data_IF_782114674703
#
_entry.id   IF_782114674703
#
_cell.length_a   1.000
_cell.length_b   1.000
_cell.length_c   1.000
_cell.angle_alpha   90.00
_cell.angle_beta   90.00
_cell.angle_gamma   90.00
#
_symmetry.space_group_name_H-M   'P 1'
#
loop_
_entity.id
_entity.type
_entity.pdbx_description
1 polymer ?
#
# COMPACT_ATOMS: atom_id res chain seq x y z
N UNK A 1 -8.90 -2.76 -7.65
CA UNK A 1 -9.89 -3.63 -6.56
C UNK A 1 -10.67 -4.53 -6.75
N UNK A 2 -12.22 -4.65 -6.89
CA UNK A 2 -12.84 -5.35 -7.74
C UNK A 2 -12.35 -6.16 -8.35
N UNK A 3 -12.09 -6.07 -9.97
CA UNK A 3 -10.86 -6.97 -10.55
C UNK A 3 -9.92 -7.18 -10.21
N UNK A 4 -9.23 -7.24 -9.61
CA UNK A 4 -7.75 -7.47 -8.50
C UNK A 4 -8.32 -9.19 -7.49
N UNK A 5 -9.06 -8.59 -7.25
CA UNK A 5 -9.91 -9.64 -6.40
C UNK A 5 -10.30 -10.69 -7.00
N UNK A 6 -10.98 -10.30 -7.79
CA UNK A 6 -11.69 -11.62 -9.24
C UNK A 6 -9.99 -12.34 -9.71
N UNK A 7 -9.32 -11.32 -10.18
CA UNK A 7 -7.97 -12.24 -10.49
C UNK A 7 -7.19 -12.88 -9.43
N UNK A 8 -7.17 -12.75 -8.49
CA UNK A 8 -6.39 -13.51 -6.95
C UNK A 8 -7.57 -14.66 -7.21
N UNK A 9 -8.92 -14.89 -6.92
CA UNK A 9 -9.27 -16.06 -6.66
C UNK A 9 -9.39 -16.58 -8.16
N UNK A 10 -9.40 -16.58 -9.26
CA UNK A 10 -8.84 -17.38 -10.43
C UNK A 10 -7.66 -17.87 -10.50
N UNK A 11 -6.20 -17.26 -9.45
CA UNK A 11 -5.40 -17.26 -9.72
C UNK A 11 -4.60 -17.16 -10.94
N UNK A 12 -5.01 -15.51 -11.64
CA UNK A 12 -4.71 -15.22 -13.28
C UNK A 12 -3.60 -14.10 -12.24
N UNK A 13 -2.33 -13.96 -13.05
CA UNK A 13 -1.56 -13.14 -13.10
C UNK A 13 -1.87 -11.92 -12.76
N UNK A 14 -0.68 -10.87 -12.19
CA UNK A 14 -1.52 -9.64 -11.78
C UNK A 14 -2.97 -8.72 -11.24
N UNK A 15 -2.84 -9.59 -10.22
CA UNK A 15 -3.76 -9.49 -9.53
C UNK A 15 -3.52 -8.03 -8.59
N UNK A 16 -3.94 -6.94 -8.44
CA UNK A 16 -4.07 -6.16 -8.35
C UNK A 16 -2.83 -4.98 -8.79
N UNK A 17 -2.11 -5.74 -9.67
CA UNK A 17 -1.38 -4.77 -11.12
C UNK A 17 -2.04 -4.18 -12.09
N UNK A 18 -1.23 -3.86 -12.87
CA UNK A 18 -1.43 -3.04 -14.61
C UNK A 18 -1.85 -2.02 -14.58
N UNK A 19 -2.51 -1.14 -15.42
CA UNK A 19 -3.05 0.26 -15.91
C UNK A 19 -3.38 0.83 -15.12
N UNK A 20 -4.26 0.42 -13.96
CA UNK A 20 -4.66 1.50 -13.59
C UNK A 20 -4.11 1.83 -11.50
N UNK A 21 -2.71 1.31 -11.64
CA UNK A 21 -2.17 0.57 -10.16
C UNK A 21 -1.66 1.72 -10.19
N UNK A 22 -1.15 3.39 -11.54
CA UNK A 22 -0.39 4.03 -10.83
C UNK A 22 -1.74 5.43 -10.23
N UNK A 23 -2.69 5.33 -10.74
CA UNK A 23 -3.90 6.21 -10.12
C UNK A 23 -4.38 5.86 -9.18
N UNK A 24 -4.42 4.34 -8.43
CA UNK A 24 -4.47 3.58 -7.45
C UNK A 24 -3.96 3.95 -5.95
N UNK A 25 -2.19 3.85 -6.44
CA UNK A 25 -1.56 4.72 -5.85
C UNK A 25 -1.40 6.10 -5.31
N UNK A 26 -2.07 7.08 -6.22
CA UNK A 26 -2.54 8.58 -5.87
C UNK A 26 -3.21 8.96 -5.42
N UNK A 27 -4.46 8.02 -5.28
CA UNK A 27 -5.62 7.72 -4.71
C UNK A 27 -5.49 7.66 -3.20
N UNK A 28 -4.52 6.60 -2.69
CA UNK A 28 -4.22 6.19 -1.57
C UNK A 28 -3.25 7.10 -1.03
N UNK A 29 -2.45 7.86 -1.51
CA UNK A 29 -1.89 8.55 -0.82
C UNK A 29 -2.38 9.72 -0.38
N UNK A 30 -3.46 10.09 -1.40
CA UNK A 30 -4.21 11.14 -0.86
C UNK A 30 -5.55 11.36 0.19
N UNK A 31 -5.94 9.74 0.10
CA UNK A 31 -6.57 9.09 1.21
C UNK A 31 -6.24 9.24 2.72
N UNK A 32 -5.16 8.60 2.29
CA UNK A 32 -4.34 8.37 3.78
C UNK A 32 -3.68 9.67 4.65
N UNK A 33 -3.07 10.88 3.47
CA UNK A 33 -3.16 12.42 4.00
C UNK A 33 -4.71 12.59 4.40
N UNK A 34 -5.60 12.79 4.13
CA UNK A 34 -7.06 13.30 4.21
C UNK A 34 -7.77 13.01 5.27
N UNK A 35 -7.27 11.86 5.51
CA UNK A 35 -7.55 10.98 6.58
C UNK A 35 -6.70 11.37 8.40
N UNK A 36 -5.49 11.61 8.25
CA UNK A 36 -4.11 11.97 8.82
C UNK A 36 -3.64 10.52 9.23
N UNK A 37 -3.54 9.52 8.82
CA UNK A 37 -3.89 8.07 8.79
C UNK A 37 -1.94 7.98 9.04
N UNK A 38 -1.31 6.96 9.65
CA UNK A 38 0.05 6.72 10.28
C UNK A 38 1.15 6.91 8.68
N UNK A 39 1.97 8.07 9.08
CA UNK A 39 3.12 8.35 8.19
C UNK A 39 4.03 7.14 7.50
N UNK A 40 3.89 7.06 6.55
CA UNK A 40 4.79 5.95 5.91
C UNK A 40 5.09 6.19 4.91
N UNK A 41 6.64 6.02 4.61
CA UNK A 41 7.22 5.90 2.91
C UNK A 41 7.51 4.77 2.80
N UNK A 42 7.17 4.65 1.17
CA UNK A 42 7.15 3.16 0.26
C UNK A 42 7.64 3.27 -0.81
N UNK A 43 8.70 2.61 -0.31
CA UNK A 43 10.03 2.34 -1.49
C UNK A 43 8.97 1.71 -2.63
N UNK A 44 8.69 1.54 -3.23
CA UNK A 44 8.20 0.63 -4.18
C UNK A 44 8.85 0.02 -5.46
N UNK A 45 9.50 -0.90 -5.86
CA UNK A 45 10.33 -1.30 -6.85
C UNK A 45 10.01 -0.96 -7.88
N UNK A 46 8.56 -0.18 -8.37
CA UNK A 46 8.69 0.42 -9.71
C UNK A 46 8.36 1.70 -9.83
N UNK A 47 9.01 2.21 -8.27
CA UNK A 47 9.28 3.64 -8.62
C UNK A 47 10.40 4.00 -7.85
N UNK A 48 10.83 5.41 -8.53
CA UNK A 48 12.03 6.06 -8.66
C UNK A 48 12.48 6.88 -7.18
N UNK A 49 10.97 7.45 -6.92
CA UNK A 49 10.95 7.86 -5.53
C UNK A 49 10.13 7.38 -4.60
N UNK A 50 10.33 7.04 -3.28
CA UNK A 50 9.59 6.65 -2.56
C UNK A 50 8.16 7.43 -2.05
N UNK A 51 6.90 6.59 -2.26
CA UNK A 51 5.61 7.25 -2.42
C UNK A 51 5.28 7.70 -0.61
N UNK A 52 4.83 8.40 -0.21
CA UNK A 52 4.79 9.28 0.42
C UNK A 52 2.98 8.92 0.91
N UNK A 53 2.92 8.30 2.45
CA UNK A 53 1.61 8.14 2.74
C UNK A 53 1.57 8.60 4.17
N UNK A 54 0.16 9.17 4.34
CA UNK A 54 -0.68 9.50 5.79
C UNK A 54 0.17 10.85 5.95
N UNK A 55 -0.50 11.17 7.32
CA UNK A 55 0.05 12.46 7.79
C UNK A 55 1.35 13.39 8.10
N UNK A 56 1.92 13.69 6.76
CA UNK A 56 3.25 14.29 6.94
C UNK A 56 4.12 15.29 7.89
N UNK A 57 2.74 15.89 8.97
CA UNK A 57 3.26 17.02 10.08
C UNK A 57 3.61 16.63 11.36
N UNK A 58 3.57 15.40 11.18
CA UNK A 58 3.49 15.26 13.27
C UNK A 58 5.12 14.04 13.56
N UNK A 59 5.27 15.15 14.98
CA UNK A 59 6.26 13.99 15.92
C UNK A 59 6.67 12.68 15.47
N UNK A 60 6.35 12.02 14.47
CA UNK A 60 6.77 10.62 14.25
C UNK A 60 7.76 10.42 13.39
N UNK A 61 8.77 9.39 13.48
CA UNK A 61 9.59 8.73 12.48
C UNK A 61 8.79 8.24 11.68
N UNK A 62 8.30 8.40 10.60
CA UNK A 62 7.28 7.92 9.52
C UNK A 62 7.79 6.40 9.63
N UNK A 63 7.08 5.40 9.10
CA UNK A 63 7.30 3.33 8.83
C UNK A 63 7.56 3.66 7.70
N UNK A 64 8.35 2.21 7.36
CA UNK A 64 9.20 2.13 6.03
C UNK A 64 8.37 0.98 5.21
N UNK A 65 7.79 0.75 3.87
CA UNK A 65 7.64 -0.18 3.13
C UNK A 65 8.49 -0.53 2.30
N UNK A 66 9.21 -1.30 2.13
CA UNK A 66 9.86 -1.85 0.92
C UNK A 66 8.82 -2.76 -0.09
N UNK A 67 8.70 -2.82 -1.31
CA UNK A 67 8.17 -4.07 -1.85
C UNK A 67 7.22 -3.34 -3.29
N UNK A 68 6.29 -4.19 -3.27
CA UNK A 68 5.77 -4.23 -4.90
C UNK A 68 4.22 -3.50 -4.25
N UNK A 69 3.84 -2.67 -5.83
CA UNK A 69 2.54 -1.93 -5.25
C UNK A 69 1.36 -2.33 -5.01
N UNK A 70 1.26 -3.86 -5.83
CA UNK A 70 0.07 -4.35 -5.56
C UNK A 70 -0.08 -4.82 -3.83
N UNK A 71 0.89 -5.42 -3.46
CA UNK A 71 1.11 -5.88 -1.97
C UNK A 71 0.94 -4.70 -1.31
N UNK A 72 1.32 -3.24 -1.40
CA UNK A 72 0.74 -2.30 -0.95
C UNK A 72 -0.37 -1.77 -1.31
N UNK A 73 -0.84 -2.02 -2.00
CA UNK A 73 -2.60 -1.72 -2.04
C UNK A 73 -3.46 -2.52 -1.16
N UNK A 74 -3.24 -3.90 -1.24
CA UNK A 74 -3.56 -5.06 -0.50
C UNK A 74 -3.75 -4.79 0.96
N UNK A 75 -2.36 -4.58 1.77
CA UNK A 75 -2.34 -3.81 3.37
C UNK A 75 -3.21 -2.96 3.51
N UNK A 76 -3.26 -1.95 2.74
CA UNK A 76 -4.22 -0.51 2.64
C UNK A 76 -5.58 -0.35 2.59
N UNK A 77 -5.69 -1.80 1.91
CA UNK A 77 -7.09 -2.62 1.72
C UNK A 77 -7.79 -3.53 2.55
N UNK A 78 -7.26 -4.45 3.51
CA UNK A 78 -7.59 -5.00 4.42
C UNK A 78 -7.55 -6.23 3.78
N UNK A 79 -6.55 -6.51 3.09
CA UNK A 79 -6.66 -8.07 1.65
C UNK A 79 -5.63 -8.64 2.42
N UNK A 80 -5.98 -10.29 2.50
CA UNK A 80 -4.67 -10.86 2.71
C UNK A 80 -3.97 -10.69 2.32
N UNK A 81 -2.15 -11.03 2.36
CA UNK A 81 -1.42 -11.02 2.09
C UNK A 81 -0.04 -12.27 2.31
N UNK A 82 0.41 -12.60 1.11
CA UNK A 82 1.66 -13.97 1.61
C UNK A 82 2.71 -13.11 2.84
N UNK A 83 2.99 -13.48 3.35
CA UNK A 83 4.25 -12.71 4.23
C UNK A 83 5.67 -12.70 3.83
N UNK A 84 5.46 -13.19 2.18
CA UNK A 84 6.93 -13.22 1.76
C UNK A 84 6.87 -12.58 0.38
N UNK A 85 7.50 -11.17 0.55
CA UNK A 85 7.87 -10.27 -0.22
C UNK A 85 7.99 -8.59 -0.16
N UNK A 86 7.59 -8.51 0.91
CA UNK A 86 7.40 -6.99 1.44
C UNK A 86 8.32 -7.31 2.70
N UNK A 87 8.79 -6.10 3.09
CA UNK A 87 9.75 -5.61 4.63
C UNK A 87 8.79 -4.14 4.97
N UNK A 88 8.85 -4.01 6.49
CA UNK A 88 7.78 -3.14 7.07
C UNK A 88 8.62 -2.76 7.93
N UNK A 89 8.66 -1.66 8.47
CA UNK A 89 9.73 -1.75 9.61
C UNK A 89 8.74 -0.46 10.40
N UNK A 90 8.62 -0.29 12.03
CA UNK A 90 8.07 0.89 12.35
C UNK A 90 5.93 1.40 12.31
N UNK A 91 5.76 -0.21 11.56
CA UNK A 91 4.54 -0.36 11.46
C UNK A 91 4.42 -1.95 11.36
N UNK A 92 3.14 -2.25 11.95
CA UNK A 92 2.64 -3.51 11.82
C UNK A 92 1.66 -3.32 11.07
N UNK A 93 1.54 -4.61 10.05
CA UNK A 93 0.73 -4.76 8.65
C UNK A 93 -0.75 -4.82 8.82
N UNK A 94 -1.24 -4.67 10.43
CA UNK A 94 -2.55 -4.72 10.30
C UNK A 94 -3.00 -2.79 10.75
N UNK A 95 -2.03 -2.09 10.79
CA UNK A 95 -2.15 -0.91 11.13
C UNK A 95 -1.98 0.07 9.91
N UNK A 96 -2.14 -0.55 8.66
CA UNK A 96 -2.03 -0.55 7.60
C UNK A 96 -3.48 -0.16 7.02
N UNK A 97 -4.08 -0.87 7.65
CA UNK A 97 -5.95 -1.14 6.89
C UNK A 97 -6.85 0.29 7.04
N UNK A 98 -6.96 0.93 6.35
CA UNK A 98 -7.64 2.29 6.33
C UNK A 98 -9.01 1.79 6.40
N UNK A 99 -9.84 0.62 6.06
CA UNK A 99 -11.33 0.10 6.43
C UNK A 99 -11.70 -0.62 7.66
N UNK A 100 -10.32 -0.80 8.49
CA UNK A 100 -10.80 -1.62 9.81
C UNK A 100 -10.59 -3.25 9.80
#
# INVERSE_FOLDING_TARGET
MHAGDVRDVLGEPGAYAGAGLPDALALLARTTWERGHLPLHADVDDLDEPLRLGDVAGDRTPARYIGDAATLVRLYSGRPVEERGYELAGAEAEELNIFG
#
